data_IF_820528152758
#
_entry.id   IF_820528152758
#
_cell.length_a   1.000
_cell.length_b   1.000
_cell.length_c   1.000
_cell.angle_alpha   90.00
_cell.angle_beta   90.00
_cell.angle_gamma   90.00
#
_symmetry.space_group_name_H-M   'P 1'
#
loop_
_entity.id
_entity.type
_entity.pdbx_description
1 polymer ?
#
# COMPACT_ATOMS: atom_id res chain seq x y z
N UNK A 1 15.49 9.20 -10.46
CA UNK A 1 15.29 8.28 -10.12
C UNK A 1 15.80 7.20 -10.57
N UNK A 2 16.66 6.57 -9.74
CA UNK A 2 17.49 5.50 -10.06
C UNK A 2 16.74 4.25 -10.11
N UNK A 3 16.29 3.37 -10.73
CA UNK A 3 15.31 2.34 -11.00
C UNK A 3 16.25 1.29 -11.25
N UNK A 4 16.26 0.01 -10.10
CA UNK A 4 17.11 -0.81 -10.43
C UNK A 4 16.55 -2.25 -11.37
N UNK A 5 17.15 -3.24 -12.09
CA UNK A 5 16.43 -4.52 -12.97
C UNK A 5 15.63 -5.46 -11.96
N UNK A 6 15.79 -4.95 -10.80
CA UNK A 6 14.84 -5.65 -9.70
C UNK A 6 13.79 -4.97 -10.19
N UNK A 7 13.25 -3.57 -9.73
CA UNK A 7 12.02 -3.23 -9.95
C UNK A 7 11.69 -3.10 -11.38
N UNK A 8 12.32 -3.41 -12.40
CA UNK A 8 11.83 -3.24 -13.79
C UNK A 8 10.87 -4.55 -13.50
N UNK A 9 11.50 -5.98 -12.88
CA UNK A 9 10.97 -6.84 -12.78
C UNK A 9 9.61 -7.02 -12.18
N UNK A 10 9.46 -6.09 -10.85
CA UNK A 10 8.08 -5.98 -10.56
C UNK A 10 7.37 -5.22 -11.37
N UNK A 11 7.91 -4.75 -11.99
CA UNK A 11 6.95 -3.84 -12.86
C UNK A 11 6.11 -4.73 -14.01
N UNK A 12 6.52 -5.51 -14.16
CA UNK A 12 6.23 -6.45 -15.17
C UNK A 12 4.92 -7.54 -14.58
N UNK A 13 5.10 -7.93 -13.47
CA UNK A 13 4.73 -8.69 -12.40
C UNK A 13 3.15 -8.03 -12.45
N UNK A 14 3.28 -6.53 -11.60
CA UNK A 14 2.68 -5.50 -11.07
C UNK A 14 1.29 -5.37 -12.11
N UNK A 15 2.06 -5.09 -13.50
CA UNK A 15 1.30 -4.69 -14.74
C UNK A 15 -0.26 -6.32 -15.00
N UNK A 16 0.68 -7.41 -14.54
CA UNK A 16 -0.58 -8.42 -14.62
C UNK A 16 -1.22 -8.50 -13.47
N UNK A 17 -1.14 -8.25 -11.96
CA UNK A 17 -1.50 -8.13 -11.03
C UNK A 17 -2.91 -7.10 -11.18
N UNK A 18 -2.28 -5.75 -12.12
CA UNK A 18 -3.67 -4.91 -12.21
C UNK A 18 -4.65 -4.86 -12.94
N UNK A 19 -3.70 -5.77 -14.56
CA UNK A 19 -4.66 -5.97 -15.47
C UNK A 19 -6.03 -6.88 -14.97
N UNK A 20 -5.61 -7.86 -14.07
CA UNK A 20 -6.46 -9.12 -13.43
C UNK A 20 -7.49 -8.36 -12.44
N UNK A 21 -6.53 -7.67 -11.64
CA UNK A 21 -7.74 -7.09 -10.32
C UNK A 21 -9.08 -6.05 -11.42
N UNK A 22 -8.62 -5.35 -12.02
CA UNK A 22 -9.14 -3.76 -13.28
C UNK A 22 -10.01 -4.62 -13.91
N UNK A 23 -10.17 -6.14 -14.67
CA UNK A 23 -10.82 -6.72 -15.48
C UNK A 23 -12.12 -7.43 -14.51
N UNK A 24 -11.99 -7.63 -13.48
CA UNK A 24 -13.25 -8.06 -12.70
C UNK A 24 -13.16 -7.60 -10.88
N UNK A 25 -12.88 -6.96 -10.63
CA UNK A 25 -12.26 -6.41 -9.21
C UNK A 25 -13.50 -7.19 -8.06
N UNK A 26 -14.89 -7.45 -8.41
CA UNK A 26 -15.52 -7.69 -7.24
C UNK A 26 -15.33 -9.23 -7.37
N UNK A 27 -15.30 -10.37 -8.09
CA UNK A 27 -14.68 -11.32 -8.17
C UNK A 27 -13.75 -11.93 -7.53
N UNK A 28 -12.61 -10.49 -7.91
CA UNK A 28 -11.26 -11.10 -7.08
C UNK A 28 -11.01 -10.57 -5.94
N UNK A 29 -12.03 -9.74 -5.53
CA UNK A 29 -12.29 -9.23 -3.76
C UNK A 29 -13.18 -10.80 -2.99
N UNK A 30 -13.98 -11.23 -3.55
CA UNK A 30 -14.09 -12.47 -2.89
C UNK A 30 -13.57 -13.93 -3.00
N UNK A 31 -12.55 -13.76 -4.04
CA UNK A 31 -11.21 -14.70 -4.24
C UNK A 31 -11.11 -14.24 -3.12
N UNK A 32 -10.04 -13.15 -2.65
CA UNK A 32 -9.00 -13.14 -1.87
C UNK A 32 -9.10 -12.53 -0.34
N UNK A 33 -10.64 -12.54 -0.25
CA UNK A 33 -11.24 -12.13 1.52
C UNK A 33 -10.75 -13.83 2.12
N UNK A 34 -11.24 -14.65 1.49
CA UNK A 34 -10.97 -15.95 2.22
C UNK A 34 -9.21 -15.89 2.22
N UNK A 35 -8.25 -15.76 1.45
CA UNK A 35 -7.18 -15.99 1.30
C UNK A 35 -6.61 -15.22 2.89
N UNK A 36 -6.87 -13.59 2.68
CA UNK A 36 -6.80 -12.34 3.78
C UNK A 36 -6.90 -13.16 5.08
N UNK A 37 -7.99 -13.50 4.98
CA UNK A 37 -8.77 -14.14 6.64
C UNK A 37 -8.38 -14.97 7.08
N UNK A 38 -7.39 -16.14 6.82
CA UNK A 38 -6.59 -16.81 6.50
C UNK A 38 -5.16 -16.65 7.25
N UNK A 39 -4.52 -15.78 6.15
CA UNK A 39 -3.16 -15.35 6.13
C UNK A 39 -2.63 -14.32 7.18
N UNK A 40 -3.70 -13.12 6.50
CA UNK A 40 -3.20 -11.97 6.84
C UNK A 40 -4.86 -11.11 7.25
N UNK A 41 -5.50 -11.70 8.34
CA UNK A 41 -6.48 -10.87 9.18
C UNK A 41 -6.38 -9.48 9.73
N UNK A 42 -5.47 -8.83 9.94
CA UNK A 42 -5.31 -8.19 10.50
C UNK A 42 -5.30 -6.50 8.96
N UNK A 43 -5.23 -7.05 7.21
CA UNK A 43 -5.31 -6.21 6.07
C UNK A 43 -6.84 -6.46 5.79
N UNK A 44 -7.24 -7.38 6.33
CA UNK A 44 -9.10 -7.42 6.30
C UNK A 44 -9.48 -6.60 7.19
N UNK A 45 -9.33 -6.69 8.44
CA UNK A 45 -9.74 -5.80 9.07
C UNK A 45 -9.42 -4.22 9.12
N UNK A 46 -8.18 -3.88 8.28
CA UNK A 46 -8.12 -2.62 7.83
C UNK A 46 -8.60 -1.96 6.56
N UNK A 47 -9.19 -2.75 5.93
CA UNK A 47 -10.13 -2.61 4.62
C UNK A 47 -11.68 -2.13 5.10
N UNK A 48 -11.78 -3.02 5.94
CA UNK A 48 -13.20 -3.08 6.61
C UNK A 48 -13.05 -1.79 7.22
N UNK A 49 -12.42 -1.34 7.99
CA UNK A 49 -11.73 -0.49 8.89
C UNK A 49 -11.89 0.89 8.23
N UNK A 50 -12.15 1.25 7.03
CA UNK A 50 -12.25 2.38 6.40
C UNK A 50 -14.06 2.08 5.48
N UNK A 51 -14.90 1.55 5.93
CA UNK A 51 -15.90 1.61 5.37
C UNK A 51 -16.87 2.50 6.07
N UNK A 52 -16.67 2.49 7.18
CA UNK A 52 -17.57 3.54 7.79
C UNK A 52 -17.03 5.32 7.22
N UNK A 53 -16.11 5.74 6.66
CA UNK A 53 -15.39 7.19 6.67
C UNK A 53 -15.43 6.87 4.85
N UNK A 54 -16.07 6.40 4.25
CA UNK A 54 -15.40 6.26 2.33
C UNK A 54 -17.26 5.89 2.08
N UNK A 55 -17.27 7.04 0.87
CA UNK A 55 -18.96 6.42 0.07
C UNK A 55 -18.33 5.26 -0.58
N UNK A 56 -19.01 4.35 -0.67
CA UNK A 56 -19.14 3.21 -1.53
C UNK A 56 -17.90 3.04 -2.78
N UNK A 57 -17.86 3.67 -3.35
CA UNK A 57 -16.97 3.73 -5.10
C UNK A 57 -15.23 4.49 -4.19
N UNK A 58 -15.62 4.76 -3.34
CA UNK A 58 -13.99 5.49 -2.68
C UNK A 58 -13.47 4.02 -2.05
N UNK A 59 -15.08 3.13 -1.04
CA UNK A 59 -14.15 1.80 -0.51
C UNK A 59 -13.54 0.93 -1.25
N UNK A 60 -14.81 0.79 -2.58
CA UNK A 60 -13.90 -0.03 -3.61
C UNK A 60 -13.37 -0.12 -4.59
N UNK A 61 -12.58 1.47 -4.55
CA UNK A 61 -10.88 1.57 -4.75
C UNK A 61 -9.71 1.34 -3.97
N UNK A 62 -10.45 1.76 -2.74
CA UNK A 62 -8.89 1.17 -1.65
C UNK A 62 -9.28 -0.12 -1.70
N UNK A 63 -9.93 -0.81 -1.64
CA UNK A 63 -9.45 -2.09 -1.52
C UNK A 63 -9.50 -2.78 -2.11
N UNK A 64 -9.48 -2.66 -3.83
CA UNK A 64 -8.50 -2.79 -4.71
C UNK A 64 -7.60 -2.63 -4.68
N UNK A 65 -6.66 -1.00 -4.08
CA UNK A 65 -5.67 -0.93 -3.77
C UNK A 65 -4.64 -1.91 -2.80
N UNK A 66 -5.36 -2.58 -1.49
CA UNK A 66 -5.35 -3.68 -0.72
C UNK A 66 -5.19 -4.72 -1.71
N UNK A 67 -5.70 -4.88 -2.27
CA UNK A 67 -5.55 -6.27 -3.26
C UNK A 67 -4.47 -6.30 -4.25
N UNK A 68 -4.09 -5.21 -4.88
CA UNK A 68 -2.86 -5.25 -5.61
C UNK A 68 -1.55 -5.52 -3.91
N UNK A 69 -1.12 -5.00 -3.35
CA UNK A 69 -0.49 -4.99 -2.61
C UNK A 69 -0.52 -6.44 -2.05
N UNK A 70 -1.82 -7.10 -1.68
CA UNK A 70 -1.86 -8.36 -1.06
C UNK A 70 -1.13 -9.68 -2.48
N UNK A 71 -1.72 -9.39 -3.62
CA UNK A 71 -0.99 -10.21 -4.71
C UNK A 71 0.60 -10.06 -5.13
N UNK A 72 1.32 -9.01 -4.71
CA UNK A 72 1.97 -8.39 -5.12
C UNK A 72 3.17 -9.65 -3.55
N UNK A 73 2.83 -9.04 -2.31
CA UNK A 73 3.36 -10.07 -1.27
C UNK A 73 2.69 -11.60 -1.38
N UNK A 74 1.58 -12.08 -1.51
CA UNK A 74 1.46 -13.39 -1.39
C UNK A 74 2.31 -14.83 -1.53
N UNK A 75 2.93 -14.29 -2.76
CA UNK A 75 4.02 -15.59 -3.30
C UNK A 75 5.28 -15.47 -2.62
N UNK A 76 5.27 -14.06 -1.92
CA UNK A 76 7.14 -14.11 -1.40
C UNK A 76 6.97 -15.02 0.09
N UNK A 77 8.28 -15.48 0.31
CA UNK A 77 8.43 -16.37 1.84
C UNK A 77 8.07 -15.47 2.75
N UNK A 78 7.69 -16.42 4.13
CA UNK A 78 6.96 -16.25 4.93
C UNK A 78 5.68 -15.37 5.18
N UNK A 79 4.86 -14.69 4.04
CA UNK A 79 3.94 -14.09 4.28
C UNK A 79 2.61 -14.83 4.77
N UNK A 80 2.87 -16.23 4.63
CA UNK A 80 1.53 -17.07 4.77
C UNK A 80 1.89 -17.46 6.17
N UNK A 81 3.08 -17.33 7.02
CA UNK A 81 3.10 -18.22 7.87
C UNK A 81 3.08 -16.56 8.95
N UNK A 82 3.82 -15.82 8.41
CA UNK A 82 3.74 -15.11 10.08
C UNK A 82 3.03 -13.88 9.57
N UNK A 83 2.37 -13.19 10.13
CA UNK A 83 1.04 -12.41 10.07
C UNK A 83 1.89 -11.03 11.16
N UNK A 84 1.22 -9.81 9.80
CA UNK A 84 1.61 -8.30 10.41
C UNK A 84 0.18 -8.76 11.40
N UNK A 85 1.19 -8.16 12.85
CA UNK A 85 0.41 -7.88 14.21
C UNK A 85 -0.35 -6.29 13.86
N UNK A 86 -1.24 -6.11 14.61
CA UNK A 86 -1.57 -4.71 15.31
C UNK A 86 -0.77 -3.91 15.89
N UNK A 87 -0.15 -4.09 16.99
CA UNK A 87 0.86 -3.50 17.63
C UNK A 87 2.24 -3.02 16.42
N UNK A 88 2.77 -4.18 15.50
CA UNK A 88 3.98 -3.72 14.68
C UNK A 88 3.15 -2.86 13.92
N UNK A 89 1.97 -3.03 13.22
CA UNK A 89 1.59 -1.97 11.83
C UNK A 89 1.22 -0.34 12.65
N UNK A 90 1.06 -0.40 14.13
CA UNK A 90 0.79 0.89 14.71
C UNK A 90 2.56 1.62 15.05
N UNK A 91 3.42 0.62 15.33
CA UNK A 91 4.56 1.35 15.33
C UNK A 91 5.55 2.27 14.08
N UNK A 92 5.29 0.99 12.86
CA UNK A 92 5.52 1.50 11.96
C UNK A 92 4.61 2.78 10.86
N UNK A 93 3.02 2.80 11.21
CA UNK A 93 2.55 3.83 11.08
C UNK A 93 3.10 5.25 11.51
N UNK A 94 3.48 4.90 13.06
CA UNK A 94 3.63 6.68 13.86
C UNK A 94 4.98 6.78 13.54
N UNK A 95 5.94 6.18 12.84
CA UNK A 95 7.31 6.19 12.13
C UNK A 95 6.92 7.26 10.97
N UNK A 96 5.99 6.43 10.18
CA UNK A 96 5.58 7.51 8.75
C UNK A 96 4.92 8.80 9.22
N UNK A 97 4.26 8.56 10.05
CA UNK A 97 3.53 9.80 10.70
C UNK A 97 4.51 10.92 10.85
N UNK A 98 5.36 10.54 11.73
CA UNK A 98 6.71 11.46 12.71
C UNK A 98 7.23 11.54 11.05
N UNK A 99 7.63 10.89 10.43
CA UNK A 99 8.82 11.02 9.20
C UNK A 99 8.19 12.30 7.94
N UNK A 100 6.19 12.38 7.42
CA UNK A 100 5.77 13.19 7.09
C UNK A 100 5.29 14.14 7.98
N UNK A 101 5.75 14.56 8.71
CA UNK A 101 5.24 15.96 10.31
C UNK A 101 6.96 16.89 10.21
N UNK A 102 8.14 15.96 9.99
CA UNK A 102 9.13 16.30 9.34
C UNK A 102 9.57 16.82 8.91
N UNK A 103 8.67 15.98 7.38
CA UNK A 103 8.57 16.49 5.94
C UNK A 103 8.13 18.15 6.04
N UNK A 104 7.10 18.23 6.34
CA UNK A 104 5.86 19.57 6.47
C UNK A 104 7.19 20.72 6.83
N UNK A 105 7.91 20.09 8.25
CA UNK A 105 8.20 21.62 8.76
C UNK A 105 9.56 21.64 8.48
N UNK A 106 10.20 20.96 7.27
CA UNK A 106 11.62 21.12 6.79
C UNK A 106 11.53 21.91 5.61
N UNK A 107 12.55 22.21 5.44
CA UNK A 107 13.05 23.40 4.38
C UNK A 107 13.32 22.33 2.82
N UNK A 108 13.02 22.93 2.34
CA UNK A 108 13.29 22.27 0.56
C UNK A 108 14.14 21.17 0.38
N UNK A 109 15.38 21.62 0.99
CA UNK A 109 16.84 20.69 0.75
C UNK A 109 16.73 19.43 1.67
N UNK A 110 16.38 19.85 3.08
CA UNK A 110 15.76 18.37 3.70
C UNK A 110 15.02 17.81 3.62
N UNK A 111 13.64 18.12 3.04
CA UNK A 111 12.94 17.41 2.33
C UNK A 111 13.36 16.69 1.29
N UNK A 112 13.61 17.54 0.17
CA UNK A 112 14.30 16.50 -0.88
C UNK A 112 15.08 15.51 -0.81
N UNK A 113 16.25 15.50 0.49
CA UNK A 113 17.13 14.88 0.92
C UNK A 113 16.60 13.15 1.38
N UNK A 114 15.47 14.02 2.48
CA UNK A 114 15.11 13.07 3.51
C UNK A 114 14.31 12.13 2.78
N UNK A 115 13.19 12.91 1.46
CA UNK A 115 12.32 12.02 0.78
C UNK A 115 12.88 11.28 0.08
N UNK A 116 14.32 11.44 -0.86
CA UNK A 116 14.88 10.73 -1.87
C UNK A 116 15.35 9.22 -0.52
N UNK A 117 15.78 9.70 0.25
CA UNK A 117 16.70 8.46 1.22
C UNK A 117 15.78 7.60 1.79
N UNK A 118 14.20 7.77 2.04
CA UNK A 118 13.20 7.10 2.29
C UNK A 118 12.95 6.12 0.94
N UNK A 119 12.85 6.56 0.22
CA UNK A 119 12.21 6.03 -1.41
C UNK A 119 13.25 5.16 -1.51
N UNK A 120 14.64 5.78 -1.52
CA UNK A 120 16.13 4.95 -1.53
C UNK A 120 16.13 3.37 -0.91
N UNK A 121 15.43 3.51 0.28
CA UNK A 121 15.54 2.62 1.61
C UNK A 121 14.19 1.61 1.79
N UNK A 122 13.04 2.25 0.35
CA UNK A 122 11.69 0.99 0.78
C UNK A 122 12.30 0.15 -0.21
N UNK A 123 11.78 -1.26 -0.04
CA UNK A 123 12.37 -2.79 -0.86
C UNK A 123 11.05 -2.34 -2.05
N UNK A 124 9.85 -1.85 -1.63
CA UNK A 124 8.98 -2.27 -3.14
C UNK A 124 8.45 -1.09 -3.80
N UNK A 125 9.85 -0.14 -4.29
CA UNK A 125 9.42 1.18 -4.65
C UNK A 125 8.61 0.90 -5.89
N UNK A 126 8.77 -0.42 -6.55
CA UNK A 126 7.99 -0.08 -7.77
C UNK A 126 6.43 -0.28 -7.67
N UNK A 127 6.25 -1.29 -6.29
CA UNK A 127 4.64 -1.15 -6.02
C UNK A 127 3.66 0.20 -5.18
N UNK A 128 4.98 1.22 -4.91
CA UNK A 128 4.92 2.41 -4.16
C UNK A 128 4.20 3.50 -5.53
N UNK A 129 5.36 3.23 -6.54
CA UNK A 129 4.96 4.25 -7.10
C UNK A 129 3.46 3.70 -8.12
N UNK A 130 3.36 2.46 -8.08
CA UNK A 130 1.89 1.95 -9.06
C UNK A 130 0.94 2.82 -8.21
N UNK A 131 1.12 2.49 -6.69
CA UNK A 131 -0.10 2.74 -6.18
C UNK A 131 -0.04 4.12 -6.02
N UNK A 132 0.89 5.17 -5.89
CA UNK A 132 0.64 6.59 -6.14
C UNK A 132 0.42 7.13 -7.56
N UNK A 133 0.49 6.44 -8.13
CA UNK A 133 -0.13 6.53 -10.29
C UNK A 133 -1.27 6.62 -10.12
N UNK A 134 -2.00 5.30 -8.94
CA UNK A 134 -3.49 5.06 -8.92
C UNK A 134 -4.67 5.96 -8.40
N UNK A 135 -3.82 6.69 -7.08
CA UNK A 135 -4.26 8.09 -6.30
C UNK A 135 -4.14 8.90 -7.44
N UNK A 136 -3.24 9.41 -8.77
CA UNK A 136 -3.32 10.41 -9.06
C UNK A 136 -3.97 10.30 -10.68
N UNK A 137 -4.20 9.28 -10.67
CA UNK A 137 -4.86 8.72 -12.03
C UNK A 137 -6.48 8.27 -12.04
N UNK A 138 -7.16 7.48 -10.95
CA UNK A 138 -8.34 7.09 -11.12
C UNK A 138 -8.95 8.48 -10.56
N UNK A 139 -9.91 8.91 -11.13
CA UNK A 139 -10.74 10.05 -10.77
C UNK A 139 -11.79 9.69 -9.41
N UNK A 140 -12.22 8.57 -9.06
CA UNK A 140 -12.56 8.39 -7.31
C UNK A 140 -11.58 9.03 -6.52
N UNK A 141 -10.22 8.20 -6.63
CA UNK A 141 -8.92 8.27 -5.66
C UNK A 141 -8.64 9.96 -5.94
N UNK A 142 -8.75 10.25 -6.89
CA UNK A 142 -8.04 11.59 -7.23
C UNK A 142 -9.16 12.74 -6.99
N UNK A 143 -10.24 12.70 -7.01
CA UNK A 143 -11.77 13.38 -6.22
C UNK A 143 -11.91 13.11 -4.84
N UNK A 144 -11.00 11.96 -3.86
CA UNK A 144 -11.56 11.88 -2.64
C UNK A 144 -11.10 13.05 -1.83
N UNK A 145 -11.78 12.93 -0.71
CA UNK A 145 -11.27 14.33 0.47
C UNK A 145 -9.65 13.96 1.07
N UNK A 146 -8.87 15.09 1.21
CA UNK A 146 -7.46 15.22 0.79
C UNK A 146 -6.96 14.55 2.22
N UNK A 147 -7.61 14.65 3.34
CA UNK A 147 -7.37 14.12 5.02
C UNK A 147 -7.69 12.56 4.65
N UNK A 148 -8.59 12.45 3.83
CA UNK A 148 -8.98 10.68 3.90
C UNK A 148 -7.89 10.12 3.20
N UNK A 149 -7.35 11.02 1.78
CA UNK A 149 -6.57 10.06 1.03
C UNK A 149 -5.30 10.01 1.56
N UNK A 150 -4.76 11.05 2.76
CA UNK A 150 -3.78 11.74 3.36
C UNK A 150 -3.46 10.10 4.15
N UNK A 151 -4.70 9.84 5.25
CA UNK A 151 -4.92 8.90 6.27
C UNK A 151 -4.58 7.67 5.46
N UNK A 152 -5.09 6.78 4.04
CA UNK A 152 -5.12 6.00 3.14
C UNK A 152 -3.47 5.81 3.06
N UNK A 153 -3.02 6.80 2.36
CA UNK A 153 -1.82 6.64 1.86
C UNK A 153 -0.64 6.43 2.74
N UNK A 154 -0.72 7.11 4.22
CA UNK A 154 -0.28 6.40 5.07
C UNK A 154 -0.28 5.13 5.48
N UNK A 155 -1.33 4.60 5.40
CA UNK A 155 -1.61 3.51 5.67
C UNK A 155 -1.47 2.29 5.12
N UNK A 156 -1.67 2.58 3.75
CA UNK A 156 -0.77 1.45 2.37
C UNK A 156 0.06 1.78 2.82
N UNK A 157 0.96 2.65 3.14
CA UNK A 157 2.84 2.34 2.96
C UNK A 157 3.20 1.98 4.04
N UNK A 158 2.13 1.79 5.28
CA UNK A 158 2.52 0.90 6.63
C UNK A 158 2.38 -0.02 5.88
N UNK A 159 1.51 -0.65 5.47
CA UNK A 159 0.84 -2.07 5.46
C UNK A 159 2.39 -2.70 4.74
N UNK A 160 2.53 -1.44 2.75
CA UNK A 160 3.59 -1.94 2.69
C UNK A 160 4.79 -2.57 2.87
N UNK A 161 5.72 -1.71 3.77
CA UNK A 161 6.70 -2.06 5.13
C UNK A 161 6.81 -3.13 5.99
N UNK A 162 5.46 -2.91 6.50
CA UNK A 162 4.68 -4.17 7.62
C UNK A 162 5.18 -5.66 6.75
N UNK A 163 4.92 -5.90 5.37
CA UNK A 163 4.57 -6.86 4.80
C UNK A 163 6.26 -7.03 4.41
N UNK A 164 6.93 -5.85 3.72
CA UNK A 164 8.31 -6.43 3.30
C UNK A 164 9.20 -6.93 4.97
N UNK A 165 9.15 -6.44 6.30
CA UNK A 165 9.68 -6.84 7.23
C UNK A 165 9.27 -8.14 7.22
N UNK A 166 8.14 -8.79 6.94
CA UNK A 166 7.44 -10.24 7.30
C UNK A 166 8.04 -11.28 5.98
N UNK A 167 8.65 -10.43 4.92
CA UNK A 167 8.81 -11.31 3.74
C UNK A 167 10.21 -11.64 4.24
N UNK A 168 11.45 -10.62 4.84
CA UNK A 168 12.75 -11.12 4.98
C UNK A 168 13.06 -12.76 5.77
#
# INVERSE_FOLDING_TARGET
MDFSNKDFTEIKDLKQILEKIDANPKKYLDEIIDELYQYQPFILSLIMGYQPDLNQSEFEEVAQVYLIIWEFFKGKNNVKKKKLTINRYEEIEKNNIHFFRYLELSDKKDRDFASTNDLQNQASKALLAVIFQRFTSRPILLGMNQDHRAIILVGLKSTIEGLEEITK
#
